data_IF_131047688476
#
_entry.id   IF_131047688476
#
_cell.length_a   1.000
_cell.length_b   1.000
_cell.length_c   1.000
_cell.angle_alpha   90.00
_cell.angle_beta   90.00
_cell.angle_gamma   90.00
#
_symmetry.space_group_name_H-M   'P 1'
#
loop_
_entity.id
_entity.type
_entity.pdbx_description
1 polymer ?
#
# COMPACT_ATOMS: atom_id res chain seq x y z
N UNK A 1 27.40 -15.14 -26.18
CA UNK A 1 26.27 -14.91 -25.00
C UNK A 1 25.67 -13.50 -25.14
N UNK A 2 24.20 -13.32 -25.57
CA UNK A 2 23.83 -10.97 -25.50
C UNK A 2 23.80 -11.13 -24.37
N UNK A 3 24.39 -10.80 -23.35
CA UNK A 3 24.03 -9.87 -21.80
C UNK A 3 22.56 -9.09 -22.68
N UNK A 4 21.43 -9.50 -22.64
CA UNK A 4 19.87 -8.65 -22.61
C UNK A 4 20.28 -7.62 -21.50
N UNK A 5 20.55 -6.44 -21.24
CA UNK A 5 20.81 -5.31 -20.18
C UNK A 5 19.34 -5.35 -20.32
N UNK A 6 18.79 -5.79 -19.17
CA UNK A 6 17.24 -5.38 -19.14
C UNK A 6 17.21 -3.99 -18.45
N UNK A 7 16.39 -3.30 -19.76
CA UNK A 7 16.07 -1.65 -19.74
C UNK A 7 14.78 -1.43 -18.41
N UNK A 8 15.88 -0.80 -17.30
CA UNK A 8 15.08 -1.02 -16.27
C UNK A 8 13.72 -0.32 -16.30
N UNK A 9 12.36 -1.45 -16.38
CA UNK A 9 10.90 -0.73 -15.91
C UNK A 9 11.07 0.73 -15.41
N UNK A 10 10.46 1.62 -16.31
CA UNK A 10 10.23 3.03 -15.31
C UNK A 10 8.82 2.93 -14.62
N UNK A 11 8.33 1.80 -14.39
CA UNK A 11 7.46 1.24 -13.12
C UNK A 11 8.24 1.02 -11.96
N UNK A 12 8.10 1.47 -10.63
CA UNK A 12 8.63 1.35 -9.39
C UNK A 12 7.81 0.48 -9.00
N UNK A 13 8.66 -0.97 -8.33
CA UNK A 13 7.63 -2.21 -8.08
C UNK A 13 7.35 -1.69 -6.53
N UNK A 14 6.62 -2.41 -5.85
CA UNK A 14 6.24 -2.36 -4.65
C UNK A 14 7.43 -2.80 -3.89
N UNK A 15 8.60 -4.04 -4.72
CA UNK A 15 9.82 -4.36 -4.22
C UNK A 15 10.74 -3.43 -3.90
N UNK A 16 10.26 -2.11 -4.67
CA UNK A 16 11.63 -1.03 -4.48
C UNK A 16 11.44 0.28 -3.47
N UNK A 17 10.23 0.09 -2.72
CA UNK A 17 9.79 1.49 -2.03
C UNK A 17 10.00 1.10 -0.23
N UNK A 18 10.03 1.75 0.32
CA UNK A 18 9.65 1.72 1.68
C UNK A 18 8.37 1.94 2.05
N UNK A 19 8.14 0.88 2.97
CA UNK A 19 8.53 -0.17 3.96
C UNK A 19 8.42 -1.86 3.32
N UNK A 20 7.47 -1.59 1.88
CA UNK A 20 7.49 -2.77 1.14
C UNK A 20 8.09 -3.84 0.70
N UNK A 21 9.46 -3.07 0.19
CA UNK A 21 10.69 -3.86 -0.02
C UNK A 21 10.91 -4.81 0.86
N UNK A 22 10.85 -4.31 1.84
CA UNK A 22 11.10 -5.45 3.31
C UNK A 22 10.19 -6.35 3.72
N UNK A 23 8.94 -6.08 3.76
CA UNK A 23 7.60 -6.43 4.15
C UNK A 23 7.37 -7.31 3.07
N UNK A 24 7.12 -7.34 1.67
CA UNK A 24 6.51 -7.99 0.58
C UNK A 24 7.37 -9.44 0.69
N UNK A 25 8.29 -9.85 0.90
CA UNK A 25 9.51 -10.77 0.47
C UNK A 25 9.21 -11.75 2.03
N UNK A 26 9.29 -11.03 3.01
CA UNK A 26 9.16 -11.99 4.38
C UNK A 26 7.56 -12.27 4.41
N UNK A 27 6.65 -11.58 4.55
CA UNK A 27 5.09 -11.79 4.36
C UNK A 27 4.93 -12.94 3.14
N UNK A 28 5.05 -12.82 2.07
CA UNK A 28 5.47 -13.84 0.81
C UNK A 28 5.77 -14.88 1.56
N UNK A 29 7.12 -15.25 2.15
CA UNK A 29 7.61 -16.05 2.64
C UNK A 29 7.05 -17.18 3.35
N UNK A 30 6.49 -16.60 4.81
CA UNK A 30 5.73 -17.11 5.75
C UNK A 30 4.35 -17.55 4.96
N UNK A 31 3.89 -16.74 4.06
CA UNK A 31 2.57 -16.99 3.08
C UNK A 31 2.77 -18.44 2.62
N UNK A 32 4.08 -18.87 1.58
CA UNK A 32 4.75 -20.08 0.82
C UNK A 32 4.66 -21.06 1.65
N UNK A 33 5.68 -21.11 2.83
CA UNK A 33 5.69 -21.90 3.98
C UNK A 33 4.64 -22.18 4.57
N UNK A 34 3.28 -21.54 4.89
CA UNK A 34 2.31 -22.36 5.51
C UNK A 34 1.61 -23.15 4.45
N UNK A 35 1.41 -22.67 3.44
CA UNK A 35 0.77 -23.39 1.98
C UNK A 35 1.29 -24.61 1.73
N UNK A 36 2.53 -24.29 2.00
CA UNK A 36 3.20 -26.35 1.57
C UNK A 36 3.47 -26.97 2.84
N UNK A 37 3.30 -26.69 3.79
CA UNK A 37 2.74 -27.33 5.13
C UNK A 37 1.46 -28.12 4.97
N UNK A 38 0.08 -27.38 4.45
CA UNK A 38 -0.74 -27.58 4.18
C UNK A 38 -0.96 -28.59 2.98
N UNK A 39 -0.01 -28.69 1.79
CA UNK A 39 0.13 -29.29 1.04
C UNK A 39 0.99 -30.64 1.31
N UNK A 40 1.49 -30.77 2.74
CA UNK A 40 2.15 -31.76 2.74
C UNK A 40 1.32 -32.99 3.64
N UNK A 41 0.81 -31.97 4.42
CA UNK A 41 0.07 -32.61 5.81
C UNK A 41 -1.62 -32.86 5.35
N UNK A 42 -2.61 -33.58 5.71
CA UNK A 42 -4.60 -32.92 5.73
C UNK A 42 -4.54 -32.35 6.43
N UNK A 43 -3.96 -31.16 6.84
CA UNK A 43 -4.72 -30.27 8.02
C UNK A 43 -6.06 -29.98 7.62
N UNK A 44 -6.95 -30.22 8.86
CA UNK A 44 -8.54 -29.53 8.13
C UNK A 44 -8.26 -28.45 8.39
N UNK A 45 -8.78 -27.93 7.54
CA UNK A 45 -9.21 -26.10 7.71
C UNK A 45 -9.70 -25.77 8.90
N UNK A 46 -8.92 -24.90 9.41
CA UNK A 46 -9.61 -24.87 10.66
C UNK A 46 -11.00 -23.58 10.21
N UNK A 47 -12.64 -24.62 10.66
CA UNK A 47 -13.15 -23.57 10.71
C UNK A 47 -12.98 -22.47 11.76
N UNK A 48 -12.65 -21.42 11.85
CA UNK A 48 -12.35 -20.61 12.79
C UNK A 48 -13.03 -19.35 12.53
N UNK A 49 -13.87 -18.32 13.45
CA UNK A 49 -14.63 -17.55 13.61
C UNK A 49 -13.80 -16.42 13.81
N UNK A 50 -12.41 -15.82 14.03
CA UNK A 50 -11.85 -14.92 14.00
C UNK A 50 -11.19 -14.29 12.98
N UNK A 51 -10.62 -13.74 12.58
CA UNK A 51 -10.06 -13.40 11.25
C UNK A 51 -8.44 -12.91 11.46
N UNK A 52 -8.30 -13.00 12.96
CA UNK A 52 -6.59 -12.48 13.25
C UNK A 52 -5.91 -13.51 13.52
N UNK A 53 -6.94 -14.83 13.90
CA UNK A 53 -6.46 -16.04 14.23
C UNK A 53 -6.72 -17.32 13.34
N UNK A 54 -5.94 -17.23 12.09
CA UNK A 54 -5.91 -18.07 11.14
C UNK A 54 -4.54 -18.52 10.95
N UNK A 55 -4.10 -19.06 11.98
CA UNK A 55 -2.63 -20.18 11.47
C UNK A 55 -2.32 -21.04 10.54
N UNK A 56 -3.19 -21.77 10.20
CA UNK A 56 -2.97 -22.65 8.98
C UNK A 56 -2.57 -21.61 7.67
N UNK A 57 -3.58 -20.28 7.58
CA UNK A 57 -3.42 -19.70 6.19
C UNK A 57 -2.07 -18.62 6.32
N UNK A 58 -2.11 -17.56 7.19
CA UNK A 58 -1.25 -16.64 7.47
C UNK A 58 -0.69 -16.48 8.99
N UNK A 59 -0.08 -15.96 8.89
CA UNK A 59 0.78 -15.37 10.31
C UNK A 59 -0.63 -14.56 10.99
N UNK A 60 -0.53 -15.01 12.53
CA UNK A 60 -1.64 -14.89 13.25
C UNK A 60 -1.31 -13.79 13.87
N UNK A 61 -2.01 -12.43 14.28
CA UNK A 61 -2.36 -11.34 14.35
C UNK A 61 -0.88 -10.83 15.75
N UNK A 62 -0.95 -11.71 16.73
CA UNK A 62 -0.35 -11.73 18.22
C UNK A 62 1.10 -12.24 17.87
N UNK A 63 1.08 -13.41 16.81
CA UNK A 63 2.52 -13.69 16.58
C UNK A 63 3.37 -12.40 15.47
N UNK A 64 2.65 -11.96 14.82
CA UNK A 64 3.02 -10.83 13.91
C UNK A 64 3.64 -9.23 14.59
N UNK A 65 2.54 -9.01 15.43
CA UNK A 65 3.20 -7.62 16.40
C UNK A 65 4.43 -7.85 17.24
N UNK A 66 4.98 -9.46 17.20
CA UNK A 66 5.97 -9.63 17.88
C UNK A 66 7.18 -10.27 17.11
N UNK A 67 7.03 -10.19 16.25
CA UNK A 67 8.07 -10.34 15.47
C UNK A 67 8.76 -9.48 15.28
N UNK A 68 10.16 -9.66 14.74
CA UNK A 68 11.52 -8.93 15.30
C UNK A 68 11.62 -7.85 13.96
N UNK A 69 11.06 -8.50 12.86
CA UNK A 69 10.52 -7.35 11.51
C UNK A 69 9.76 -6.73 11.57
N UNK A 70 8.48 -6.95 12.12
CA UNK A 70 7.64 -6.11 12.53
C UNK A 70 8.11 -5.00 13.64
N UNK A 71 8.62 -5.43 14.77
CA UNK A 71 9.47 -4.49 15.09
C UNK A 71 10.27 -3.66 15.17
N UNK A 72 10.88 -3.54 13.71
CA UNK A 72 11.78 -3.06 13.03
C UNK A 72 11.34 -2.44 12.47
N UNK A 73 10.43 -2.13 11.36
CA UNK A 73 9.92 -2.21 10.16
C UNK A 73 8.40 -1.16 10.97
N UNK A 74 7.52 -1.81 11.66
CA UNK A 74 5.97 -1.35 11.53
C UNK A 74 6.02 -0.86 13.24
N UNK A 75 6.31 -1.05 13.74
CA UNK A 75 6.38 -0.27 15.03
C UNK A 75 6.92 1.19 14.99
N UNK A 76 6.06 2.22 15.56
CA UNK A 76 6.16 3.52 15.62
C UNK A 76 6.56 3.49 13.68
N UNK A 77 6.44 3.39 12.88
CA UNK A 77 6.59 3.54 11.22
C UNK A 77 6.55 5.11 11.29
N UNK A 78 5.48 5.80 11.47
CA UNK A 78 5.04 6.69 11.46
C UNK A 78 6.02 8.03 11.47
N UNK A 79 6.15 7.70 12.94
CA UNK A 79 7.50 8.73 13.64
C UNK A 79 8.69 8.30 12.87
N UNK A 80 9.54 7.05 12.80
CA UNK A 80 10.84 7.10 11.97
C UNK A 80 10.64 7.65 10.70
N UNK A 81 9.49 7.39 9.79
CA UNK A 81 9.40 8.01 8.40
C UNK A 81 9.49 9.45 8.64
N UNK A 82 8.43 10.08 9.69
CA UNK A 82 9.00 11.74 9.66
C UNK A 82 10.15 12.11 9.80
N UNK A 83 11.13 11.33 10.60
CA UNK A 83 12.28 11.62 11.20
C UNK A 83 13.51 10.99 10.37
N UNK A 84 13.01 9.98 9.04
CA UNK A 84 14.04 9.90 8.14
C UNK A 84 14.44 8.94 8.81
N UNK A 85 14.48 8.00 10.08
CA UNK A 85 15.66 7.14 10.72
C UNK A 85 14.36 5.63 10.59
N UNK A 86 14.52 5.48 9.14
CA UNK A 86 13.81 3.92 8.37
C UNK A 86 15.19 3.33 8.64
N UNK A 87 15.20 2.02 8.12
CA UNK A 87 16.13 1.21 7.52
C UNK A 87 16.36 1.38 6.57
N UNK A 88 16.06 2.66 5.62
CA UNK A 88 16.31 2.70 4.26
C UNK A 88 17.09 4.55 4.67
N UNK A 89 17.47 4.60 5.97
CA UNK A 89 18.23 5.92 6.35
C UNK A 89 19.27 6.02 5.77
N UNK A 90 20.24 7.24 5.57
CA UNK A 90 21.60 7.22 4.87
C UNK A 90 22.39 7.33 6.18
N UNK A 91 21.91 7.40 7.12
CA UNK A 91 22.68 7.22 8.64
C UNK A 91 22.88 6.08 8.85
N UNK A 92 24.41 5.48 8.97
CA UNK A 92 24.41 4.06 9.06
C UNK A 92 24.15 3.73 10.33
N UNK A 93 23.91 4.74 11.29
CA UNK A 93 23.67 4.18 13.12
C UNK A 93 22.01 4.60 13.14
N UNK A 94 21.29 4.27 12.10
CA UNK A 94 19.91 4.81 12.20
C UNK A 94 19.24 3.31 12.68
N UNK A 95 20.04 1.95 12.72
CA UNK A 95 19.71 0.73 13.44
C UNK A 95 19.40 0.63 15.16
N UNK A 96 20.90 1.38 15.48
CA UNK A 96 21.04 1.47 16.40
C UNK A 96 20.61 2.26 17.26
N UNK A 97 19.99 3.48 16.78
CA UNK A 97 18.93 4.85 17.04
C UNK A 97 17.78 3.65 17.58
N UNK A 98 17.08 3.16 16.20
CA UNK A 98 16.19 2.45 16.58
C UNK A 98 15.39 1.81 17.67
N UNK A 99 17.07 0.89 17.45
CA UNK A 99 16.69 -0.29 18.56
C UNK A 99 16.81 0.33 19.97
N UNK A 100 17.51 0.97 20.32
CA UNK A 100 18.30 1.62 21.36
C UNK A 100 16.37 2.74 21.91
N UNK A 101 16.06 3.22 21.39
CA UNK A 101 14.68 3.87 21.54
C UNK A 101 13.36 2.59 21.87
N UNK A 102 13.14 1.67 21.14
CA UNK A 102 12.37 0.79 21.35
C UNK A 102 13.24 0.16 22.72
N UNK A 103 13.86 -0.27 23.03
CA UNK A 103 14.51 -0.65 24.08
C UNK A 103 14.47 0.26 25.65
N UNK A 104 14.60 1.20 25.26
CA UNK A 104 14.14 2.54 26.56
C UNK A 104 13.56 3.30 26.16
N UNK A 105 11.94 3.41 26.18
CA UNK A 105 11.12 4.31 26.04
C UNK A 105 11.65 5.91 26.43
N UNK A 106 12.01 5.74 27.30
CA UNK A 106 12.34 7.16 27.59
C UNK A 106 13.23 8.23 26.65
N UNK A 107 13.85 7.48 26.30
CA UNK A 107 14.72 7.72 24.88
C UNK A 107 14.01 7.98 23.70
N UNK A 108 12.88 7.49 23.17
CA UNK A 108 11.75 7.85 22.33
C UNK A 108 11.53 8.97 22.49
N UNK A 109 10.87 9.74 23.67
CA UNK A 109 10.69 11.12 23.43
C UNK A 109 11.39 12.11 22.84
N UNK A 110 12.67 12.04 22.86
CA UNK A 110 13.59 12.98 22.02
C UNK A 110 13.68 12.43 20.43
N UNK A 111 12.99 11.17 20.24
CA UNK A 111 12.58 11.55 18.40
C UNK A 111 10.85 11.81 18.14
N UNK A 112 10.59 11.35 19.14
CA UNK A 112 8.91 11.78 18.73
C UNK A 112 8.99 13.28 19.00
N UNK A 113 9.39 13.70 19.81
CA UNK A 113 9.72 15.49 19.64
C UNK A 113 10.11 16.22 18.43
N UNK A 114 11.15 15.80 17.62
CA UNK A 114 11.57 15.95 16.35
C UNK A 114 10.79 15.46 15.11
N UNK A 115 9.80 14.36 15.71
CA UNK A 115 9.03 14.12 14.34
C UNK A 115 7.70 15.56 14.97
N UNK A 116 7.26 15.36 16.02
CA UNK A 116 6.54 16.52 16.41
C UNK A 116 6.84 18.10 15.39
N UNK A 117 8.19 18.23 15.95
CA UNK A 117 8.74 19.86 15.46
C UNK A 117 8.67 20.24 13.62
N UNK A 118 9.02 18.32 12.87
CA UNK A 118 8.90 18.18 11.56
C UNK A 118 7.20 18.43 10.79
N UNK A 119 6.30 17.45 11.52
CA UNK A 119 5.15 17.74 11.16
C UNK A 119 4.22 19.16 11.32
N UNK A 120 4.64 19.91 12.65
CA UNK A 120 4.55 21.48 12.98
C UNK A 120 4.53 22.68 11.74
N UNK A 121 5.89 21.97 10.91
CA UNK A 121 6.43 22.90 10.10
C UNK A 121 6.23 22.31 8.50
N UNK A 122 5.35 21.47 8.50
CA UNK A 122 4.71 21.05 7.09
C UNK A 122 3.48 21.70 6.44
N UNK A 123 3.73 22.23 5.50
CA UNK A 123 2.94 23.18 4.83
C UNK A 123 1.06 22.33 4.97
N UNK A 124 1.20 21.21 5.13
CA UNK A 124 -0.41 20.57 5.27
C UNK A 124 -0.43 18.86 5.51
N UNK A 125 -0.92 18.26 6.39
CA UNK A 125 -0.81 17.04 6.46
C UNK A 125 -2.41 16.96 6.60
N UNK A 126 -2.59 15.78 6.30
CA UNK A 126 -4.08 15.21 5.88
C UNK A 126 -4.12 14.13 6.76
N UNK A 127 -5.56 13.58 7.20
CA UNK A 127 -5.68 12.50 8.00
C UNK A 127 -6.59 11.70 7.00
N UNK A 128 -6.41 10.11 7.40
CA UNK A 128 -6.87 8.86 6.23
C UNK A 128 -8.67 8.90 7.03
N UNK A 129 -8.63 8.80 8.55
CA UNK A 129 -9.76 8.62 9.15
C UNK A 129 -10.65 10.00 8.77
N UNK A 130 -10.22 11.18 8.54
CA UNK A 130 -10.86 12.72 7.97
C UNK A 130 -10.42 12.67 6.26
N UNK A 131 -10.25 11.57 5.71
CA UNK A 131 -10.05 11.68 4.82
C UNK A 131 -11.12 12.93 3.67
N UNK A 132 -12.14 13.02 3.39
CA UNK A 132 -12.81 13.99 2.56
C UNK A 132 -12.35 15.87 3.40
N UNK A 133 -12.88 15.95 4.70
CA UNK A 133 -12.32 17.33 5.20
C UNK A 133 -10.37 17.30 4.46
N UNK A 134 -9.72 16.38 4.57
CA UNK A 134 -7.92 16.64 4.48
C UNK A 134 -7.83 17.02 3.36
N UNK A 135 -9.37 16.17 2.24
CA UNK A 135 -8.74 15.95 0.70
C UNK A 135 -9.03 17.56 0.43
N UNK A 136 -10.22 18.06 0.61
CA UNK A 136 -10.60 19.89 0.40
C UNK A 136 -9.60 20.77 0.97
N UNK A 137 -9.33 20.37 2.14
CA UNK A 137 -8.53 21.81 2.66
C UNK A 137 -7.05 21.82 1.81
N UNK A 138 -6.56 20.26 1.14
CA UNK A 138 -5.83 20.13 0.27
C UNK A 138 -5.56 20.84 -1.25
N UNK A 139 -6.84 20.22 -1.25
CA UNK A 139 -7.23 21.16 -2.60
C UNK A 139 -7.49 22.36 -3.08
N UNK A 140 -8.54 22.95 -1.65
CA UNK A 140 -7.94 24.55 -1.45
C UNK A 140 -6.78 25.34 -1.28
N UNK A 141 -5.47 24.94 -0.64
CA UNK A 141 -4.21 25.01 -0.64
C UNK A 141 -3.55 25.41 -1.86
N UNK A 142 -3.27 24.28 -2.57
CA UNK A 142 -2.80 24.09 -3.78
C UNK A 142 -3.50 24.07 -5.18
N UNK A 143 -4.62 23.41 -5.18
CA UNK A 143 -5.42 23.18 -6.30
C UNK A 143 -5.76 24.36 -7.41
N UNK A 144 -5.78 25.32 -7.00
CA UNK A 144 -5.44 26.48 -8.14
C UNK A 144 -4.50 26.68 -8.78
N UNK A 145 -3.74 26.53 -7.59
CA UNK A 145 -2.04 26.68 -8.57
C UNK A 145 -1.37 25.45 -8.96
N UNK A 146 -1.55 24.00 -8.87
CA UNK A 146 -1.88 22.79 -9.47
C UNK A 146 -2.72 23.16 -11.07
N UNK A 147 -3.76 23.47 -10.92
CA UNK A 147 -4.64 23.56 -12.23
C UNK A 147 -4.04 24.69 -13.27
N UNK A 148 -3.53 25.72 -13.20
CA UNK A 148 -3.53 26.91 -13.41
C UNK A 148 -1.67 26.05 -14.19
N UNK A 149 -0.76 25.64 -13.18
CA UNK A 149 0.73 25.36 -13.86
C UNK A 149 0.30 24.13 -14.87
N UNK A 150 -0.82 23.11 -14.67
CA UNK A 150 -1.28 21.80 -15.60
C UNK A 150 -1.70 22.98 -16.84
N UNK A 151 -2.36 23.75 -16.84
CA UNK A 151 -2.59 24.38 -18.09
C UNK A 151 -1.95 24.78 -19.12
N UNK A 152 -0.93 25.42 -18.47
CA UNK A 152 0.13 26.20 -18.99
C UNK A 152 1.33 24.85 -19.59
N UNK A 153 1.56 23.35 -19.02
CA UNK A 153 2.02 22.19 -19.54
C UNK A 153 1.27 21.55 -20.57
N UNK A 154 -0.35 22.07 -20.85
CA UNK A 154 -0.79 21.57 -21.54
C UNK A 154 -0.70 22.44 -22.78
N UNK A 155 -0.72 23.33 -22.97
CA UNK A 155 -0.04 24.42 -24.27
C UNK A 155 1.60 23.92 -24.82
N UNK A 156 2.24 24.29 -23.26
CA UNK A 156 3.61 24.04 -23.63
C UNK A 156 4.14 22.79 -24.88
N UNK A 157 3.61 21.61 -24.21
CA UNK A 157 3.23 20.57 -25.24
C UNK A 157 3.00 20.19 -26.73
N UNK A 158 2.53 21.47 -27.12
CA UNK A 158 2.09 21.97 -28.41
C UNK A 158 2.66 22.91 -29.24
N UNK A 159 3.86 22.43 -29.87
CA UNK A 159 4.22 23.12 -31.16
C UNK A 159 5.60 22.89 -31.02
N UNK A 160 5.97 21.60 -31.69
CA UNK A 160 6.82 21.02 -32.55
C UNK A 160 6.18 20.65 -34.05
N UNK A 161 5.11 20.85 -34.64
CA UNK A 161 5.05 20.12 -36.40
C UNK A 161 5.01 20.41 -37.26
N UNK A 162 6.29 20.01 -37.87
CA UNK A 162 6.44 20.99 -39.48
C UNK A 162 5.30 21.15 -40.16
N UNK A 163 5.31 22.04 -40.66
CA UNK A 163 4.78 22.34 -42.12
C UNK A 163 5.08 21.74 -43.08
N UNK A 164 3.96 21.06 -43.65
CA UNK A 164 4.00 20.69 -45.37
C UNK A 164 2.52 20.09 -45.56
N UNK A 165 2.05 20.85 -47.07
CA UNK A 165 1.02 20.74 -47.33
C UNK A 165 1.01 19.42 -48.27
N UNK A 166 -0.57 18.69 -48.35
CA UNK A 166 -0.99 18.40 -49.55
C UNK A 166 -1.50 17.30 -49.62
N UNK A 167 -2.96 16.90 -49.43
CA UNK A 167 -3.58 16.09 -50.55
C UNK A 167 -3.64 14.85 -51.09
N UNK A 168 -4.65 13.67 -50.30
CA UNK A 168 -5.55 13.11 -51.44
C UNK A 168 -6.47 12.32 -50.50
N UNK A 169 -7.94 12.68 -51.18
CA UNK A 169 -9.34 11.30 -50.42
C UNK A 169 -9.24 10.33 -50.92
N UNK A 170 -9.43 9.36 -50.41
CA UNK A 170 -10.36 8.58 -50.54
C UNK A 170 -10.83 7.23 -49.43
N UNK A 171 -11.98 7.24 -49.17
CA UNK A 171 -12.98 6.12 -48.89
C UNK A 171 -12.64 4.62 -47.97
N UNK A 172 -13.44 4.75 -46.92
CA UNK A 172 -14.49 3.61 -46.71
C UNK A 172 -13.30 1.83 -45.79
N UNK A 173 -13.82 1.80 -45.26
CA UNK A 173 -13.15 0.41 -43.72
C UNK A 173 -13.49 -0.82 -44.69
N UNK A 174 -12.38 -1.53 -44.66
CA UNK A 174 -13.11 -2.77 -43.61
C UNK A 174 -11.92 -3.26 -42.90
N UNK A 175 -12.81 -3.57 -41.60
CA UNK A 175 -12.73 -4.48 -40.86
C UNK A 175 -11.96 -6.35 -40.81
N UNK A 176 -10.73 -6.61 -40.94
CA UNK A 176 -10.27 -7.89 -41.51
C UNK A 176 -9.93 -8.50 -39.84
N UNK A 177 -11.18 -9.23 -39.87
CA UNK A 177 -10.89 -10.16 -38.66
C UNK A 177 -10.75 -11.30 -38.90
N UNK A 178 -9.96 -12.13 -38.90
CA UNK A 178 -9.83 -13.89 -39.02
C UNK A 178 -9.34 -14.56 -37.57
N UNK A 179 -9.80 -14.52 -36.55
CA UNK A 179 -10.79 -15.76 -36.23
C UNK A 179 -9.28 -16.85 -36.42
N UNK A 180 -9.06 -17.40 -34.93
CA UNK A 180 -9.64 -18.61 -34.94
C UNK A 180 -10.59 -19.22 -33.44
N UNK A 181 -11.67 -19.64 -33.24
CA UNK A 181 -12.54 -21.08 -33.03
C UNK A 181 -12.43 -20.59 -31.34
N UNK A 182 -13.58 -21.36 -30.13
CA UNK A 182 -15.26 -21.89 -30.45
C UNK A 182 -15.51 -21.75 -29.07
N UNK A 183 -16.86 -21.39 -29.32
CA UNK A 183 -17.93 -21.76 -28.73
C UNK A 183 -18.17 -21.57 -27.03
N UNK A 184 -19.29 -20.81 -26.58
CA UNK A 184 -20.50 -21.09 -25.64
C UNK A 184 -19.82 -22.01 -24.50
N UNK A 185 -20.74 -21.95 -23.41
CA UNK A 185 -22.13 -21.13 -23.14
C UNK A 185 -22.10 -21.25 -21.10
N UNK A 186 -22.62 -20.11 -20.92
CA UNK A 186 -23.17 -19.51 -19.49
C UNK A 186 -24.01 -20.61 -18.72
N UNK A 187 -23.94 -19.77 -17.54
CA UNK A 187 -24.64 -19.79 -16.47
C UNK A 187 -24.53 -20.59 -14.82
N UNK A 188 -24.91 -19.37 -14.17
CA UNK A 188 -25.72 -18.39 -13.34
C UNK A 188 -26.06 -18.14 -12.42
N UNK A 189 -25.61 -16.33 -11.89
CA UNK A 189 -25.66 -15.91 -10.60
C UNK A 189 -27.07 -16.15 -10.15
N UNK A 190 -27.72 -16.73 -9.26
CA UNK A 190 -29.03 -16.63 -8.17
C UNK A 190 -28.97 -16.36 -6.96
N UNK A 191 -29.42 -14.58 -6.50
CA UNK A 191 -29.93 -14.29 -5.41
C UNK A 191 -30.98 -15.27 -5.24
N UNK A 192 -30.57 -15.22 -3.62
CA UNK A 192 -32.17 -15.30 -2.76
C UNK A 192 -32.25 -14.49 -1.50
N UNK A 193 -32.87 -13.16 -1.35
CA UNK A 193 -33.17 -12.53 0.02
C UNK A 193 -34.31 -13.19 0.55
N UNK A 194 -33.97 -14.13 1.53
CA UNK A 194 -35.35 -13.83 2.52
C UNK A 194 -35.05 -13.42 4.27
N UNK A 195 -35.56 -12.69 5.01
CA UNK A 195 -35.15 -12.51 6.20
C UNK A 195 -35.11 -12.99 7.43
N UNK A 196 -34.07 -13.03 8.26
CA UNK A 196 -34.75 -13.66 9.94
C UNK A 196 -34.31 -12.86 10.79
N UNK A 197 -34.87 -11.78 11.78
CA UNK A 197 -34.40 -10.94 12.52
C UNK A 197 -34.39 -11.45 14.00
N UNK A 198 -33.19 -11.58 14.55
CA UNK A 198 -33.78 -11.39 16.30
C UNK A 198 -32.05 -10.82 16.63
N UNK A 199 -32.04 -9.79 17.25
CA UNK A 199 -32.39 -9.21 18.41
C UNK A 199 -31.26 -8.89 19.33
N UNK A 200 -30.69 -7.43 19.58
CA UNK A 200 -29.45 -6.83 20.43
C UNK A 200 -28.98 -7.85 21.65
N UNK A 201 -27.70 -7.85 22.14
CA UNK A 201 -27.23 -7.59 23.51
C UNK A 201 -26.29 -6.72 23.12
N UNK A 202 -26.30 -5.28 24.44
CA UNK A 202 -25.39 -5.00 24.50
C UNK A 202 -23.70 -5.10 24.66
N UNK A 203 -22.72 -4.30 24.31
CA UNK A 203 -21.87 -4.03 25.90
C UNK A 203 -20.42 -4.85 26.18
N UNK A 204 -19.94 -4.29 25.45
CA UNK A 204 -18.23 -3.67 26.27
C UNK A 204 -17.25 -3.79 25.23
N UNK A 205 -16.57 -2.39 24.97
CA UNK A 205 -15.52 -1.98 24.65
C UNK A 205 -14.24 -2.59 26.12
N UNK A 206 -13.54 -3.01 24.73
CA UNK A 206 -12.30 -3.57 25.28
C UNK A 206 -11.22 -2.56 25.01
N UNK A 207 -11.03 -1.58 26.18
CA UNK A 207 -9.83 -0.56 25.49
C UNK A 207 -8.60 -1.42 26.06
N UNK A 208 -8.48 -1.49 24.57
CA UNK A 208 -6.50 -1.89 23.94
C UNK A 208 -6.12 -0.87 24.64
N UNK A 209 -4.93 -0.79 25.71
CA UNK A 209 -4.31 0.05 26.57
C UNK A 209 -3.34 -0.12 25.55
N UNK A 210 -3.27 1.13 25.19
CA UNK A 210 -1.62 0.74 23.75
C UNK A 210 -0.93 1.68 25.02
N UNK A 211 0.75 1.30 25.34
CA UNK A 211 1.26 1.91 26.26
C UNK A 211 1.52 3.13 25.17
N UNK A 212 1.41 4.16 26.56
CA UNK A 212 1.91 5.84 26.11
C UNK A 212 3.60 5.64 25.97
N UNK A 213 4.35 6.14 25.19
CA UNK A 213 5.28 6.33 24.69
C UNK A 213 6.10 6.94 26.07
#
# INVERSE_FOLDING_TARGET
>A
MTSRVLTKSRAVSTLDIWPWKYLVPWMREDLFARRDARGNDSVPSSKKINAYDVEDMVMPLHQYINDPVAHEIIHNGATFQITGLTNNSYFDGAHEVRHCVRKYPDLGRFVLQVAKNRLDRMLYIGLTEDHEESARLFAHMVGAQVLSQSGALKLDVQEDQPSGTDSHLSMLDPEDEETNEHMNSTHGWKNNEALNTTEDDHGKGNVIHLPEL
#
